data_IF_148972851114
#
_entry.id   IF_148972851114
#
_cell.length_a   1.000
_cell.length_b   1.000
_cell.length_c   1.000
_cell.angle_alpha   90.00
_cell.angle_beta   90.00
_cell.angle_gamma   90.00
#
_symmetry.space_group_name_H-M   'P 1'
#
loop_
_entity.id
_entity.type
_entity.pdbx_description
1 polymer ?
#
# COMPACT_ATOMS: atom_id res chain seq x y z
N UNK A 1 -10.16 3.98 51.68
CA UNK A 1 -9.61 4.43 51.03
C UNK A 1 -9.38 3.62 49.54
N UNK A 2 -9.36 3.68 48.12
CA UNK A 2 -9.10 3.32 47.25
C UNK A 2 -9.92 2.29 46.81
N UNK A 3 -11.00 2.31 45.53
CA UNK A 3 -11.01 1.45 44.49
C UNK A 3 -12.30 2.54 43.43
N UNK A 4 -11.98 3.11 43.02
CA UNK A 4 -12.91 3.33 42.03
C UNK A 4 -12.59 4.06 40.70
N UNK A 5 -11.03 3.73 40.24
CA UNK A 5 -10.21 4.35 39.14
C UNK A 5 -10.50 3.02 37.58
N UNK A 6 -11.20 1.56 38.43
CA UNK A 6 -11.07 0.33 37.12
C UNK A 6 -12.42 0.74 36.09
N UNK A 7 -13.64 1.38 36.54
CA UNK A 7 -14.62 1.38 35.93
C UNK A 7 -14.56 2.82 34.67
N UNK A 8 -13.71 3.77 34.63
CA UNK A 8 -13.81 4.80 33.62
C UNK A 8 -13.24 4.58 32.35
N UNK A 9 -12.25 3.49 32.58
CA UNK A 9 -11.21 3.05 31.45
C UNK A 9 -12.31 2.01 30.55
N UNK A 10 -12.91 0.96 30.93
CA UNK A 10 -14.49 0.52 30.20
C UNK A 10 -15.21 1.55 29.89
N UNK A 11 -15.40 2.66 30.32
CA UNK A 11 -16.60 3.49 29.73
C UNK A 11 -16.33 4.33 28.25
N UNK A 12 -15.15 4.50 28.47
CA UNK A 12 -14.20 5.61 27.46
C UNK A 12 -14.22 4.34 26.08
N UNK A 13 -14.00 3.15 26.28
CA UNK A 13 -13.65 2.20 25.17
C UNK A 13 -15.04 2.03 24.97
N UNK A 14 -16.08 1.53 25.65
CA UNK A 14 -17.47 1.80 25.35
C UNK A 14 -18.56 2.79 24.26
N UNK A 15 -18.07 3.86 24.97
CA UNK A 15 -18.39 5.03 24.32
C UNK A 15 -17.27 5.38 22.68
N UNK A 16 -16.19 4.97 22.87
CA UNK A 16 -15.37 4.75 21.39
C UNK A 16 -16.14 3.84 20.53
N UNK A 17 -16.76 3.08 20.76
CA UNK A 17 -17.26 1.91 20.40
C UNK A 17 -18.89 1.99 20.00
N UNK A 18 -19.55 2.78 20.96
CA UNK A 18 -20.54 3.48 20.03
C UNK A 18 -20.50 4.26 19.19
N UNK A 19 -19.45 5.40 18.96
CA UNK A 19 -19.09 6.18 18.09
C UNK A 19 -18.20 5.69 16.95
N UNK A 20 -18.18 4.09 16.82
CA UNK A 20 -17.31 2.83 15.87
C UNK A 20 -16.99 3.15 14.34
N UNK A 21 -17.13 4.83 13.94
CA UNK A 21 -16.51 4.91 12.59
C UNK A 21 -15.89 5.88 12.80
N UNK A 22 -15.35 6.85 13.44
CA UNK A 22 -14.38 8.22 13.61
C UNK A 22 -13.51 7.75 14.28
N UNK A 23 -13.12 6.78 15.06
CA UNK A 23 -11.64 6.54 15.51
C UNK A 23 -10.11 5.81 14.75
N UNK A 24 -11.08 4.73 14.19
CA UNK A 24 -10.21 3.89 13.61
C UNK A 24 -9.44 4.33 12.25
N UNK A 25 -8.77 4.97 11.78
CA UNK A 25 -8.39 5.67 10.51
C UNK A 25 -8.16 4.61 8.96
N UNK A 26 -8.64 5.01 8.07
CA UNK A 26 -8.71 4.35 7.01
C UNK A 26 -7.70 3.95 6.26
N UNK A 27 -6.77 2.85 7.81
CA UNK A 27 -5.25 2.49 7.47
C UNK A 27 -5.51 1.11 6.02
N UNK A 28 -4.87 1.53 5.16
CA UNK A 28 -5.07 0.14 4.08
C UNK A 28 -3.57 -0.86 3.89
N UNK A 29 -2.17 -0.65 4.58
CA UNK A 29 -1.42 -0.94 4.09
C UNK A 29 -0.88 -2.51 4.63
N UNK A 30 -0.19 -3.18 3.73
CA UNK A 30 0.06 -4.75 4.25
C UNK A 30 0.39 -4.66 5.59
N UNK A 31 -0.04 -5.18 6.71
CA UNK A 31 0.08 -5.62 7.58
C UNK A 31 0.40 -4.24 9.16
N UNK A 32 -0.34 -3.38 8.66
CA UNK A 32 -0.85 -2.32 9.37
C UNK A 32 0.10 -0.86 9.68
N UNK A 33 1.31 -1.27 8.48
CA UNK A 33 2.48 -0.23 8.64
C UNK A 33 2.01 0.95 8.49
N UNK A 34 1.28 1.59 8.21
CA UNK A 34 0.59 2.89 7.70
C UNK A 34 0.46 2.99 8.91
N UNK A 35 -0.49 2.63 9.68
CA UNK A 35 -1.01 2.73 11.19
C UNK A 35 0.17 3.41 12.05
N UNK A 36 1.24 1.81 12.26
CA UNK A 36 2.42 2.17 13.01
C UNK A 36 2.93 3.24 12.88
N UNK A 37 3.51 3.58 11.57
CA UNK A 37 3.97 5.08 11.50
C UNK A 37 3.62 6.27 11.58
N UNK A 38 2.20 6.39 11.58
CA UNK A 38 1.63 7.29 12.27
C UNK A 38 1.49 7.20 13.68
N UNK A 39 1.24 6.19 14.45
CA UNK A 39 1.28 6.05 16.13
C UNK A 39 2.88 6.56 16.46
N UNK A 40 3.79 6.34 15.59
CA UNK A 40 5.16 6.09 16.19
C UNK A 40 5.67 7.41 16.19
N UNK A 41 5.49 7.81 14.71
CA UNK A 41 6.65 9.05 14.25
C UNK A 41 5.63 10.61 14.05
N UNK A 42 4.78 10.46 13.53
CA UNK A 42 3.66 11.46 12.26
C UNK A 42 2.67 11.97 13.52
N UNK A 43 2.03 11.10 14.32
CA UNK A 43 1.21 11.79 15.33
C UNK A 43 0.15 12.66 14.48
N UNK A 44 -0.22 11.93 13.87
CA UNK A 44 -1.55 12.90 13.03
C UNK A 44 -1.08 14.03 12.40
N UNK A 45 -0.25 14.05 12.09
CA UNK A 45 0.77 15.32 11.34
C UNK A 45 -0.42 15.15 9.98
N UNK A 46 -0.80 16.85 9.69
CA UNK A 46 -1.56 16.97 8.42
C UNK A 46 -0.30 17.64 7.42
N UNK A 47 -1.59 17.67 6.37
CA UNK A 47 -0.92 18.24 4.78
C UNK A 47 0.86 17.63 4.87
N UNK A 48 1.44 16.73 5.02
CA UNK A 48 2.82 16.38 4.48
C UNK A 48 2.72 15.68 3.26
N UNK A 49 3.33 15.52 2.55
CA UNK A 49 4.30 15.11 1.08
C UNK A 49 4.82 13.35 1.44
N UNK A 50 4.24 12.96 0.35
CA UNK A 50 3.94 11.19 -0.11
C UNK A 50 4.69 10.72 -1.92
N UNK A 51 5.88 10.18 -1.72
CA UNK A 51 5.28 9.39 -2.70
C UNK A 51 5.59 8.12 -2.80
N UNK A 52 4.68 7.03 -3.21
CA UNK A 52 4.24 5.89 -3.47
C UNK A 52 4.89 5.25 -4.70
N UNK A 53 5.60 4.63 -4.71
CA UNK A 53 6.41 3.40 -5.83
C UNK A 53 5.63 1.97 -5.60
N UNK A 54 5.35 1.87 -6.48
CA UNK A 54 4.51 0.26 -6.80
C UNK A 54 3.08 0.11 -6.48
N UNK A 55 2.45 1.18 -6.56
CA UNK A 55 1.11 1.72 -5.54
C UNK A 55 0.10 1.20 -6.41
N UNK A 56 0.28 -0.12 -6.96
CA UNK A 56 -0.90 -0.84 -7.49
C UNK A 56 -2.29 -0.47 -7.74
N UNK A 57 -3.74 -0.88 -7.19
CA UNK A 57 -4.72 -0.23 -7.29
C UNK A 57 -4.79 0.91 -6.79
N UNK A 58 -3.61 1.79 -5.90
CA UNK A 58 -4.02 2.64 -4.86
C UNK A 58 -4.38 2.63 -4.03
N UNK A 59 -5.13 1.79 -3.25
CA UNK A 59 -6.16 1.64 -2.22
C UNK A 59 -5.96 0.69 -1.28
N UNK A 60 -6.03 -0.66 -1.94
CA UNK A 60 -5.51 -2.32 -0.97
C UNK A 60 -4.01 -2.10 -0.80
N UNK A 61 -3.87 -2.33 0.61
CA UNK A 61 -1.88 -2.94 0.54
C UNK A 61 -1.14 -1.05 0.50
N UNK A 62 -2.02 -0.02 0.23
CA UNK A 62 -1.35 1.33 0.52
C UNK A 62 -0.95 1.78 1.86
N UNK A 63 0.56 2.16 1.58
CA UNK A 63 1.14 3.02 2.99
C UNK A 63 0.84 4.13 3.31
N UNK A 64 0.04 4.95 1.73
CA UNK A 64 -0.08 6.43 1.57
C UNK A 64 -1.54 6.79 1.69
N UNK A 65 -2.65 5.70 1.68
CA UNK A 65 -3.71 6.00 0.74
C UNK A 65 -4.80 6.88 2.38
N UNK A 66 -4.38 6.47 3.87
CA UNK A 66 -4.90 7.20 4.87
C UNK A 66 -4.50 8.39 5.02
N UNK A 67 -2.74 8.90 4.78
CA UNK A 67 -2.41 9.74 4.74
C UNK A 67 -3.10 11.24 3.65
N UNK A 68 -3.19 10.89 2.48
CA UNK A 68 -3.82 11.60 1.21
C UNK A 68 -5.23 11.81 1.81
N UNK A 69 -6.02 10.69 2.26
CA UNK A 69 -7.68 10.69 2.31
C UNK A 69 -7.63 11.62 3.90
N UNK A 70 -7.08 10.82 4.92
CA UNK A 70 -7.78 11.45 6.00
C UNK A 70 -6.93 12.55 7.29
N UNK A 71 -5.67 12.57 6.03
CA UNK A 71 -4.79 13.92 6.52
C UNK A 71 -4.43 14.90 5.85
N UNK A 72 -4.32 14.62 4.84
CA UNK A 72 -4.78 15.93 3.49
C UNK A 72 -3.28 15.94 2.91
N UNK A 73 -2.22 14.64 2.94
CA UNK A 73 -1.08 14.41 2.90
C UNK A 73 -1.49 14.81 1.13
N UNK A 74 -0.41 15.34 0.48
CA UNK A 74 -0.50 15.14 -1.16
C UNK A 74 1.02 14.37 -1.44
N UNK A 75 0.70 14.28 -2.92
CA UNK A 75 2.14 12.85 -3.33
C UNK A 75 1.76 12.87 -4.45
N UNK A 76 2.47 11.92 -5.29
CA UNK A 76 2.68 11.10 -6.31
C UNK A 76 2.64 9.91 -6.31
N UNK A 77 2.00 9.01 -6.75
CA UNK A 77 1.84 7.78 -7.21
C UNK A 77 1.86 6.89 -8.15
N UNK A 78 3.00 6.30 -8.42
CA UNK A 78 3.89 5.19 -9.50
C UNK A 78 3.52 3.80 -9.44
N UNK A 79 2.78 3.45 -10.65
CA UNK A 79 2.49 1.86 -11.11
C UNK A 79 2.79 1.57 -12.51
N UNK A 80 3.63 0.64 -12.80
CA UNK A 80 4.17 0.33 -14.39
C UNK A 80 2.73 -0.28 -14.75
N UNK A 81 2.01 -1.03 -14.08
CA UNK A 81 1.22 -2.06 -15.03
C UNK A 81 -0.09 -1.49 -15.03
N UNK A 82 -0.38 -1.82 -16.30
CA UNK A 82 -1.88 -1.02 -17.03
C UNK A 82 -2.99 -1.19 -16.79
N UNK A 83 -3.45 -2.11 -16.07
CA UNK A 83 -4.66 -2.37 -15.37
C UNK A 83 -4.86 -2.10 -13.89
N UNK A 84 -3.42 -2.33 -13.12
CA UNK A 84 -3.63 -1.72 -11.79
C UNK A 84 -3.50 -0.36 -11.89
N UNK A 85 -2.48 0.45 -12.69
CA UNK A 85 -2.84 1.73 -12.84
C UNK A 85 -4.23 2.35 -13.40
N UNK A 86 -4.54 2.32 -14.18
CA UNK A 86 -6.31 2.58 -14.44
C UNK A 86 -7.05 2.39 -12.72
N UNK A 87 -7.12 1.38 -12.15
CA UNK A 87 -7.97 1.32 -10.78
C UNK A 87 -7.26 2.59 -9.81
N UNK A 88 -5.89 2.71 -9.53
CA UNK A 88 -5.11 3.83 -9.32
C UNK A 88 -5.90 5.31 -9.39
N UNK A 89 -5.57 5.38 -10.86
CA UNK A 89 -6.40 6.84 -11.04
C UNK A 89 -7.28 6.91 -10.74
N UNK A 90 -8.71 5.93 -10.47
CA UNK A 90 -9.81 5.86 -10.11
C UNK A 90 -9.88 6.24 -8.41
N UNK A 91 -8.34 5.60 -7.74
CA UNK A 91 -8.89 5.35 -6.43
C UNK A 91 -8.32 7.09 -5.65
N UNK A 92 -7.55 7.46 -6.41
CA UNK A 92 -6.61 8.69 -6.02
C UNK A 92 -6.69 9.78 -6.08
N UNK A 93 -6.89 11.00 -5.79
CA UNK A 93 -6.72 12.38 -6.18
C UNK A 93 -5.32 13.21 -6.03
N UNK A 94 -4.46 12.44 -5.81
CA UNK A 94 -2.91 12.54 -5.72
C UNK A 94 -2.71 12.64 -7.50
N UNK A 95 -1.22 13.10 -7.57
CA UNK A 95 -1.11 13.21 -9.09
C UNK A 95 -0.54 11.22 -9.08
N UNK A 96 -0.87 10.86 -10.26
CA UNK A 96 -0.54 9.33 -10.76
C UNK A 96 0.04 9.42 -12.11
N UNK A 97 1.02 8.53 -12.32
CA UNK A 97 2.03 8.02 -12.82
C UNK A 97 1.88 6.45 -13.52
N UNK A 98 1.60 6.20 -14.71
CA UNK A 98 1.95 5.50 -15.13
C UNK A 98 3.60 4.66 -16.00
N UNK A 99 4.62 4.66 -14.98
CA UNK A 99 5.86 3.99 -15.26
C UNK A 99 6.49 3.36 -14.16
N UNK A 100 7.55 2.20 -14.75
CA UNK A 100 8.61 2.23 -13.89
C UNK A 100 9.51 3.13 -13.22
N UNK A 101 9.64 2.96 -12.12
CA UNK A 101 10.76 3.64 -11.44
C UNK A 101 12.70 3.66 -11.84
N UNK A 102 12.90 4.30 -12.80
CA UNK A 102 14.77 3.39 -12.64
C UNK A 102 15.52 4.83 -12.91
N UNK A 103 16.60 4.21 -12.96
CA UNK A 103 17.93 5.45 -13.46
C UNK A 103 18.24 6.18 -14.32
N UNK A 104 17.42 5.41 -15.51
CA UNK A 104 17.48 6.39 -16.91
C UNK A 104 16.18 6.29 -17.39
N UNK A 105 15.42 7.44 -18.18
CA UNK A 105 14.59 7.48 -19.04
C UNK A 105 15.00 7.19 -20.02
N UNK A 106 14.37 5.47 -20.31
CA UNK A 106 14.21 4.37 -21.12
C UNK A 106 12.86 3.73 -21.27
N UNK A 107 12.20 2.86 -22.36
CA UNK A 107 11.65 2.22 -22.48
C UNK A 107 12.45 0.82 -22.25
N UNK A 108 11.74 -0.57 -21.53
CA UNK A 108 11.69 -1.10 -20.92
C UNK A 108 11.64 -2.55 -21.40
N UNK A 109 11.42 -4.17 -21.55
CA UNK A 109 10.77 -4.84 -21.27
C UNK A 109 10.42 -5.39 -19.99
N UNK A 110 9.16 -5.47 -19.53
CA UNK A 110 8.90 -5.30 -17.98
C UNK A 110 7.93 -6.46 -18.36
N UNK A 111 8.23 -7.66 -16.97
CA UNK A 111 7.75 -8.90 -16.86
C UNK A 111 6.30 -8.65 -15.88
N UNK A 112 5.39 -8.53 -16.12
CA UNK A 112 3.64 -8.92 -15.51
C UNK A 112 4.28 -10.43 -14.95
N UNK A 113 4.08 -10.58 -13.70
CA UNK A 113 4.10 -11.96 -12.94
C UNK A 113 2.15 -12.17 -12.32
N UNK A 114 1.86 -12.61 -13.24
CA UNK A 114 0.17 -13.19 -12.34
C UNK A 114 -0.05 -14.23 -11.93
N UNK A 115 -0.80 -14.11 -10.48
CA UNK A 115 -1.04 -15.44 -9.83
C UNK A 115 -2.84 -15.11 -9.35
N UNK A 116 -3.48 -15.75 -9.39
CA UNK A 116 -4.80 -15.68 -9.13
C UNK A 116 -5.08 -15.31 -7.58
N UNK A 117 -3.81 -15.98 -6.82
CA UNK A 117 -4.19 -16.19 -5.54
C UNK A 117 -3.62 -15.03 -4.96
N UNK A 118 -2.42 -14.42 -5.76
CA UNK A 118 -1.66 -12.99 -5.27
C UNK A 118 -1.65 -12.33 -5.68
N UNK A 119 -2.66 -11.73 -6.67
CA UNK A 119 -2.31 -10.57 -7.50
C UNK A 119 -1.36 -9.32 -7.21
N UNK A 120 -0.82 -9.18 -6.04
CA UNK A 120 0.24 -8.55 -5.71
C UNK A 120 1.64 -8.91 -5.61
N UNK A 121 2.04 -9.79 -6.45
CA UNK A 121 3.08 -10.12 -6.80
C UNK A 121 3.83 -9.57 -7.64
N UNK A 122 5.21 -9.47 -7.02
CA UNK A 122 6.27 -8.27 -7.36
C UNK A 122 6.40 -8.72 -8.71
N UNK A 123 6.34 -7.76 -10.16
CA UNK A 123 6.94 -7.22 -11.39
C UNK A 123 8.44 -6.50 -11.39
N UNK A 124 9.02 -7.02 -12.31
CA UNK A 124 10.60 -6.12 -12.27
C UNK A 124 10.65 -6.20 -13.70
N UNK A 125 12.11 -5.67 -14.12
CA UNK A 125 12.70 -5.17 -15.07
C UNK A 125 13.04 -6.50 -15.56
N UNK A 126 13.09 -7.06 -16.72
CA UNK A 126 13.60 -8.41 -17.40
C UNK A 126 15.70 -8.26 -17.29
N UNK A 127 15.89 -7.10 -17.28
CA UNK A 127 17.10 -7.51 -17.43
C UNK A 127 18.35 -7.27 -16.28
N UNK A 128 17.36 -7.56 -15.26
CA UNK A 128 18.19 -7.52 -13.51
C UNK A 128 17.92 -9.16 -13.03
N UNK A 129 17.00 -9.85 -14.30
CA UNK A 129 16.66 -11.31 -13.87
C UNK A 129 17.93 -12.07 -14.20
N UNK A 130 18.65 -12.62 -12.92
CA UNK A 130 19.84 -13.42 -13.19
C UNK A 130 19.40 -14.76 -13.36
N UNK A 131 20.27 -15.90 -13.79
CA UNK A 131 19.72 -16.68 -14.04
C UNK A 131 18.90 -17.58 -13.04
N UNK A 132 19.03 -17.66 -11.40
CA UNK A 132 18.77 -17.41 -10.04
C UNK A 132 17.68 -17.03 -10.12
N UNK A 133 17.35 -15.76 -10.31
CA UNK A 133 16.13 -14.54 -10.15
C UNK A 133 15.43 -16.07 -11.46
N UNK A 134 15.72 -16.17 -12.21
CA UNK A 134 14.41 -16.53 -13.26
C UNK A 134 13.75 -17.92 -12.79
N UNK A 135 14.78 -19.40 -12.13
CA UNK A 135 14.37 -20.54 -11.09
C UNK A 135 13.93 -19.78 -10.24
N UNK A 136 13.72 -18.30 -9.38
CA UNK A 136 12.67 -18.59 -8.34
C UNK A 136 11.62 -17.88 -8.58
N UNK A 137 11.40 -17.22 -9.68
CA UNK A 137 10.31 -17.06 -10.29
C UNK A 137 9.14 -18.14 -10.89
N UNK A 138 10.42 -18.85 -11.60
CA UNK A 138 9.53 -20.26 -12.30
C UNK A 138 9.31 -21.27 -11.02
N UNK A 139 9.71 -21.13 -9.69
CA UNK A 139 9.39 -22.08 -8.81
C UNK A 139 8.35 -21.15 -7.84
N UNK A 140 8.02 -20.37 -7.94
CA UNK A 140 6.58 -19.09 -7.59
C UNK A 140 5.69 -19.79 -8.37
N UNK A 141 5.99 -19.48 -9.75
CA UNK A 141 4.38 -19.79 -10.48
C UNK A 141 4.35 -21.25 -10.58
N UNK A 142 5.17 -22.08 -10.27
CA UNK A 142 4.27 -23.84 -10.40
C UNK A 142 4.11 -23.68 -8.85
N UNK A 143 4.89 -23.08 -7.78
CA UNK A 143 3.93 -22.93 -6.46
C UNK A 143 2.59 -22.55 -6.56
N UNK A 144 2.48 -21.72 -7.28
CA UNK A 144 1.33 -20.85 -7.22
C UNK A 144 -0.05 -21.31 -8.54
N UNK A 145 0.91 -21.59 -8.86
CA UNK A 145 -0.50 -22.16 -10.62
C UNK A 145 -0.97 -20.58 -11.35
N UNK A 146 0.53 -19.65 -11.75
CA UNK A 146 0.94 -18.57 -11.79
C UNK A 146 1.42 -19.14 -13.43
N UNK A 147 1.12 -17.42 -14.75
CA UNK A 147 1.73 -17.15 -15.47
C UNK A 147 2.29 -15.94 -15.92
N UNK A 148 3.29 -15.42 -16.40
CA UNK A 148 3.45 -14.63 -16.85
C UNK A 148 3.53 -13.87 -18.24
N UNK A 149 2.95 -12.16 -18.31
CA UNK A 149 3.41 -11.84 -19.67
C UNK A 149 3.75 -10.22 -19.91
#
# INVERSE_FOLDING_TARGET
MKMRLANWFNALNFIAYLFGTAVYGDYQSQTSQDRLLNEIFFHDKRNGVFVDIGAYDGKVISNTYFYEKNLGWTGICIEPLPDAYEKLHMNRSCVTVNCAVGAKNEMISFLEIKSKNFPELASSDMRYQTSETLKNIEAVLDKYEGEYT
#
